data_IF_940174063308
#
_entry.id   IF_940174063308
#
_cell.length_a   1.000
_cell.length_b   1.000
_cell.length_c   1.000
_cell.angle_alpha   90.00
_cell.angle_beta   90.00
_cell.angle_gamma   90.00
#
_symmetry.space_group_name_H-M   'P 1'
#
loop_
_entity.id
_entity.type
_entity.pdbx_description
1 polymer ?
#
# COMPACT_ATOMS: atom_id res chain seq x y z
N UNK A 1 -13.97 20.33 52.89
CA UNK A 1 -12.82 20.05 53.20
C UNK A 1 -12.44 18.28 52.02
N UNK A 2 -14.07 17.50 52.58
CA UNK A 2 -13.87 15.97 51.72
C UNK A 2 -14.02 16.45 50.23
N UNK A 3 -14.76 17.13 49.70
CA UNK A 3 -15.43 17.49 48.22
C UNK A 3 -13.64 18.28 47.57
N UNK A 4 -12.76 18.60 48.36
CA UNK A 4 -11.69 19.36 47.38
C UNK A 4 -10.55 17.95 47.85
N UNK A 5 -10.56 17.13 48.33
CA UNK A 5 -9.58 16.02 48.23
C UNK A 5 -10.07 15.05 47.11
N UNK A 6 -11.00 15.00 46.96
CA UNK A 6 -11.38 14.32 46.16
C UNK A 6 -11.00 14.80 44.75
N UNK A 7 -11.56 15.81 44.57
CA UNK A 7 -11.39 16.99 43.48
C UNK A 7 -9.62 16.64 42.51
N UNK A 8 -8.77 16.47 44.07
CA UNK A 8 -7.37 16.56 43.67
C UNK A 8 -6.91 15.08 43.33
N UNK A 9 -6.96 14.13 43.82
CA UNK A 9 -7.02 12.52 44.00
C UNK A 9 -7.09 12.12 42.57
N UNK A 10 -8.52 12.72 41.70
CA UNK A 10 -9.16 12.56 40.86
C UNK A 10 -7.67 13.09 39.85
N UNK A 11 -7.65 14.29 39.68
CA UNK A 11 -6.33 15.10 38.68
C UNK A 11 -5.32 14.20 38.78
N UNK A 12 -4.57 13.66 40.08
CA UNK A 12 -3.37 12.95 40.19
C UNK A 12 -3.43 11.78 40.00
N UNK A 13 -4.41 10.68 39.82
CA UNK A 13 -4.80 9.49 39.47
C UNK A 13 -5.08 9.56 37.63
N UNK A 14 -5.72 10.83 37.07
CA UNK A 14 -5.67 11.00 35.97
C UNK A 14 -4.20 11.52 35.09
N UNK A 15 -3.73 12.01 35.72
CA UNK A 15 -2.49 12.29 35.63
C UNK A 15 -1.80 11.31 35.31
N UNK A 16 -1.10 10.58 36.11
CA UNK A 16 -0.57 8.91 36.28
C UNK A 16 -0.94 8.17 34.98
N UNK A 17 -2.70 7.79 34.68
CA UNK A 17 -2.83 7.17 34.06
C UNK A 17 -2.29 7.53 32.51
N UNK A 18 -2.59 8.75 32.43
CA UNK A 18 -2.15 9.22 30.97
C UNK A 18 -0.53 8.91 31.02
N UNK A 19 0.13 9.22 31.71
CA UNK A 19 1.69 8.92 31.38
C UNK A 19 1.80 7.10 31.70
N UNK A 20 1.18 6.79 32.06
CA UNK A 20 0.93 5.04 31.62
C UNK A 20 0.79 4.78 30.57
N UNK A 21 -0.02 5.48 29.83
CA UNK A 21 -0.50 4.94 28.48
C UNK A 21 0.25 5.90 27.56
N UNK A 22 0.72 6.90 28.18
CA UNK A 22 1.97 7.57 27.37
C UNK A 22 3.20 6.51 26.80
N UNK A 23 3.88 5.77 28.34
CA UNK A 23 5.16 5.04 28.29
C UNK A 23 4.79 3.68 27.91
N UNK A 24 3.76 3.09 28.07
CA UNK A 24 3.26 2.02 27.20
C UNK A 24 3.35 2.15 25.64
N UNK A 25 2.36 3.10 25.27
CA UNK A 25 2.44 3.63 23.91
C UNK A 25 3.97 3.56 23.06
N UNK A 26 5.06 3.95 23.83
CA UNK A 26 6.40 4.53 23.50
C UNK A 26 7.21 3.01 23.44
N UNK A 27 6.83 2.20 24.68
CA UNK A 27 7.46 0.80 24.97
C UNK A 27 7.25 -0.03 23.33
N UNK A 28 5.55 0.13 23.44
CA UNK A 28 4.29 -0.55 22.20
C UNK A 28 5.43 -0.44 20.48
N UNK A 29 5.58 0.95 20.60
CA UNK A 29 6.03 1.48 19.46
C UNK A 29 7.67 1.03 18.91
N UNK A 30 8.43 0.89 20.35
CA UNK A 30 10.00 0.60 20.32
C UNK A 30 10.25 -0.83 19.79
N UNK A 31 9.02 -1.78 20.63
CA UNK A 31 9.12 -3.13 20.14
C UNK A 31 8.76 -3.72 19.09
N UNK A 32 7.33 -2.41 18.35
CA UNK A 32 6.90 -2.97 17.17
C UNK A 32 8.30 -2.51 16.07
N UNK A 33 8.49 -1.45 16.22
CA UNK A 33 10.01 -1.81 15.14
C UNK A 33 10.93 -2.04 15.65
N UNK A 34 11.73 -2.77 16.53
CA UNK A 34 12.45 -3.75 16.88
C UNK A 34 11.85 -5.08 16.31
N UNK A 35 11.12 -5.30 16.24
CA UNK A 35 10.20 -6.75 15.65
C UNK A 35 9.94 -6.80 14.21
N UNK A 36 9.92 -5.10 13.61
CA UNK A 36 10.49 -5.22 12.54
C UNK A 36 11.68 -5.79 11.60
N UNK A 37 12.80 -5.41 12.35
CA UNK A 37 13.80 -5.69 12.24
C UNK A 37 14.64 -6.78 11.97
N UNK A 38 13.53 -7.35 13.17
CA UNK A 38 13.88 -9.02 13.78
C UNK A 38 13.20 -9.64 12.66
N UNK A 39 12.47 -9.28 11.48
CA UNK A 39 11.68 -10.23 10.74
C UNK A 39 10.31 -10.45 10.89
N UNK A 40 9.79 -9.66 12.51
CA UNK A 40 8.78 -10.58 12.86
C UNK A 40 7.65 -9.59 12.75
N UNK A 41 6.60 -9.80 11.55
CA UNK A 41 5.46 -9.20 11.08
C UNK A 41 4.56 -9.03 11.96
N UNK A 42 3.86 -10.15 12.85
CA UNK A 42 2.87 -9.70 13.22
C UNK A 42 2.62 -9.10 14.72
N UNK A 43 4.16 -9.81 15.09
CA UNK A 43 4.27 -8.89 16.43
C UNK A 43 4.50 -7.41 16.31
N UNK A 44 5.58 -7.16 14.91
CA UNK A 44 5.19 -5.58 14.56
C UNK A 44 4.24 -4.59 13.97
N UNK A 45 3.45 -5.60 13.62
CA UNK A 45 2.24 -5.39 13.40
C UNK A 45 1.22 -4.67 14.64
N UNK A 46 1.27 -5.65 15.48
CA UNK A 46 0.39 -5.35 16.48
C UNK A 46 1.01 -4.57 17.44
N UNK A 47 2.48 -4.25 17.97
CA UNK A 47 3.06 -3.44 18.69
C UNK A 47 3.21 -2.10 18.05
N UNK A 48 3.02 -1.79 17.03
CA UNK A 48 2.85 -0.79 16.58
C UNK A 48 1.70 -0.25 16.74
N UNK A 49 0.65 -0.92 16.13
CA UNK A 49 -0.92 -0.58 16.37
C UNK A 49 -1.52 -0.11 17.92
N UNK A 50 -1.07 -1.52 18.42
CA UNK A 50 -1.54 -1.25 20.21
C UNK A 50 -0.71 0.28 20.43
N UNK A 51 0.67 0.71 20.13
CA UNK A 51 1.41 1.69 20.63
C UNK A 51 0.89 2.94 20.34
N UNK A 52 0.25 3.14 19.02
CA UNK A 52 -0.62 4.14 18.81
C UNK A 52 -1.45 4.69 19.56
N UNK A 53 -2.54 3.61 19.56
CA UNK A 53 -3.65 3.67 19.94
C UNK A 53 -3.78 4.02 21.63
N UNK A 54 -2.10 3.53 22.02
CA UNK A 54 -2.24 3.94 23.52
C UNK A 54 -1.40 5.64 23.91
N UNK A 55 -1.26 5.79 22.58
CA UNK A 55 -0.48 7.31 22.48
C UNK A 55 -1.48 7.96 22.25
N UNK A 56 -2.57 7.48 21.16
CA UNK A 56 -4.37 8.23 21.11
C UNK A 56 -4.45 8.64 22.36
N UNK A 57 -4.74 7.36 22.43
CA UNK A 57 -5.75 7.64 24.21
C UNK A 57 -4.98 8.27 25.65
N UNK A 58 -3.41 8.44 25.84
CA UNK A 58 -2.75 9.44 26.70
C UNK A 58 -2.89 10.88 26.01
N UNK A 59 -3.51 11.32 24.82
CA UNK A 59 -3.72 12.94 24.82
C UNK A 59 -5.20 12.94 23.91
N UNK A 60 -6.16 12.09 24.41
CA UNK A 60 -7.68 12.74 24.39
C UNK A 60 -7.93 13.69 25.55
N UNK A 61 -7.33 12.47 26.47
CA UNK A 61 -7.52 13.07 28.18
C UNK A 61 -7.66 14.35 28.68
N UNK A 62 -5.80 14.51 28.17
CA UNK A 62 -4.99 15.77 28.47
C UNK A 62 -5.91 16.88 27.48
N UNK A 63 -6.89 17.20 26.74
CA UNK A 63 -7.78 17.59 25.85
C UNK A 63 -9.19 18.06 27.02
N UNK A 64 -9.35 16.77 27.70
CA UNK A 64 -10.87 17.21 28.24
C UNK A 64 -10.51 18.01 29.74
N UNK A 65 -9.35 17.70 30.85
CA UNK A 65 -9.35 18.34 31.95
C UNK A 65 -8.41 20.02 31.69
N UNK A 66 -8.35 20.51 30.32
CA UNK A 66 -8.20 21.52 30.06
C UNK A 66 -9.32 22.58 30.29
N UNK A 67 -10.33 22.29 30.08
CA UNK A 67 -11.57 23.08 30.16
C UNK A 67 -11.87 23.35 31.75
N UNK A 68 -11.27 22.83 32.68
CA UNK A 68 -11.45 22.28 34.46
C UNK A 68 -11.13 23.96 35.42
N UNK A 69 -10.37 24.64 34.68
CA UNK A 69 -9.91 25.45 35.45
C UNK A 69 -9.89 27.12 35.72
N UNK A 70 -10.88 27.36 37.04
CA UNK A 70 -10.52 28.42 37.36
C UNK A 70 -10.02 30.52 36.63
N UNK A 71 -10.59 31.16 36.98
CA UNK A 71 -11.30 32.14 35.32
C UNK A 71 -9.89 33.15 36.15
N UNK A 72 -8.99 33.38 37.13
CA UNK A 72 -8.46 34.84 37.29
C UNK A 72 -7.15 34.75 36.85
N UNK A 73 -6.07 33.84 36.24
CA UNK A 73 -5.04 33.54 36.35
C UNK A 73 -4.58 34.03 34.34
N UNK A 74 -5.19 34.11 34.57
CA UNK A 74 -6.37 33.66 32.64
C UNK A 74 -5.63 34.04 31.62
N UNK A 75 -4.84 35.18 31.26
CA UNK A 75 -4.33 35.33 30.03
C UNK A 75 -2.83 34.53 29.30
N UNK A 76 -1.85 35.25 30.11
CA UNK A 76 -0.63 34.86 29.80
C UNK A 76 -0.33 33.36 29.83
N UNK A 77 -0.66 32.71 31.03
CA UNK A 77 -0.59 31.03 30.90
C UNK A 77 -1.82 30.15 30.13
N UNK A 78 -2.60 31.09 29.14
CA UNK A 78 -3.21 30.47 28.35
C UNK A 78 -2.70 30.63 27.05
N UNK A 79 -2.17 31.67 27.15
CA UNK A 79 -1.28 32.00 25.83
C UNK A 79 -0.20 30.72 25.44
N UNK A 80 0.29 30.78 26.59
CA UNK A 80 1.31 29.74 26.51
C UNK A 80 1.33 28.30 26.91
N UNK A 81 0.13 28.18 27.42
CA UNK A 81 -0.28 26.75 27.46
C UNK A 81 -1.62 26.48 25.86
N UNK A 82 -1.06 27.26 25.24
CA UNK A 82 -2.31 27.26 23.31
C UNK A 82 -1.17 26.72 22.66
N UNK A 83 0.18 27.63 22.53
CA UNK A 83 1.26 27.18 21.97
C UNK A 83 1.94 25.92 22.36
N UNK A 84 1.93 25.09 23.61
CA UNK A 84 2.15 24.31 23.86
C UNK A 84 1.47 23.03 23.70
N UNK A 85 -0.08 23.33 23.39
CA UNK A 85 -0.86 22.69 22.82
C UNK A 85 -1.04 22.46 21.44
N UNK A 86 -0.45 23.56 20.68
CA UNK A 86 -0.42 23.59 18.85
C UNK A 86 0.99 22.93 18.82
N UNK A 87 1.82 23.35 19.48
CA UNK A 87 3.26 22.75 19.43
C UNK A 87 2.80 20.92 19.12
N UNK A 88 2.45 20.70 20.44
CA UNK A 88 1.83 19.02 20.96
C UNK A 88 1.11 18.60 19.83
N UNK A 89 0.26 19.25 18.66
CA UNK A 89 -0.53 19.02 17.80
C UNK A 89 0.88 18.42 16.58
N UNK A 90 1.33 19.42 16.62
CA UNK A 90 2.27 19.54 15.43
C UNK A 90 3.28 17.81 15.45
N UNK A 91 3.49 17.85 16.94
CA UNK A 91 4.49 16.57 16.66
C UNK A 91 3.55 15.29 16.79
N UNK A 92 2.28 15.37 17.12
CA UNK A 92 1.29 14.60 17.06
C UNK A 92 0.91 14.28 15.68
N UNK A 93 0.86 15.36 14.98
CA UNK A 93 0.66 15.16 12.79
C UNK A 93 2.30 14.63 12.51
N UNK A 94 3.07 14.90 13.25
CA UNK A 94 4.28 14.39 12.43
C UNK A 94 4.63 12.98 13.02
N UNK A 95 4.69 12.51 14.10
CA UNK A 95 4.63 11.39 14.55
C UNK A 95 3.86 10.12 13.89
N UNK A 96 2.81 10.63 14.14
CA UNK A 96 1.58 9.90 13.22
C UNK A 96 1.65 9.82 11.85
N UNK A 97 2.14 10.84 10.80
CA UNK A 97 2.52 10.42 9.68
C UNK A 97 3.80 9.67 9.55
N UNK A 98 4.84 9.78 10.25
CA UNK A 98 5.84 8.79 10.23
C UNK A 98 5.41 7.24 10.59
N UNK A 99 5.25 7.12 11.65
CA UNK A 99 4.16 5.56 12.58
C UNK A 99 3.49 5.21 10.91
N UNK A 100 2.86 5.87 9.99
CA UNK A 100 1.73 5.51 9.02
C UNK A 100 2.74 5.00 7.92
N UNK A 101 3.78 5.90 7.53
CA UNK A 101 4.55 5.62 6.82
C UNK A 101 5.30 4.47 7.01
N UNK A 102 5.79 4.09 8.01
CA UNK A 102 6.82 3.25 8.22
C UNK A 102 5.77 1.59 8.59
N UNK A 103 4.35 1.44 8.33
CA UNK A 103 3.40 0.41 8.26
C UNK A 103 2.80 0.47 7.29
N UNK A 104 3.22 1.32 6.50
CA UNK A 104 2.55 1.38 4.82
C UNK A 104 3.68 0.89 4.05
N UNK A 105 5.07 1.19 4.34
CA UNK A 105 6.08 0.60 3.95
C UNK A 105 6.21 -0.76 3.89
N UNK A 106 6.33 -1.51 5.78
CA UNK A 106 6.12 -2.78 6.42
C UNK A 106 5.30 -3.63 5.43
N UNK A 107 4.00 -2.88 5.69
CA UNK A 107 3.07 -3.89 4.63
C UNK A 107 2.64 -3.93 3.38
N UNK A 108 3.55 -2.94 2.70
CA UNK A 108 3.66 -2.96 1.30
C UNK A 108 4.77 -4.18 0.97
N UNK A 109 5.74 -3.92 1.82
CA UNK A 109 7.25 -4.40 1.04
C UNK A 109 7.52 -5.65 2.26
N UNK A 110 7.18 -6.82 3.31
CA UNK A 110 7.68 -7.66 4.15
C UNK A 110 6.75 -8.59 2.68
N UNK A 111 7.48 -9.85 2.85
CA UNK A 111 7.28 -11.07 2.20
C UNK A 111 6.06 -11.61 1.67
N UNK A 112 5.49 -10.97 0.50
CA UNK A 112 4.35 -10.90 -0.11
C UNK A 112 4.39 -12.92 -0.35
N UNK A 113 5.63 -13.31 -0.80
CA UNK A 113 5.79 -14.91 -1.08
C UNK A 113 5.21 -15.48 -0.19
N UNK A 114 5.28 -15.46 1.01
CA UNK A 114 5.28 -16.06 2.50
C UNK A 114 4.59 -15.52 3.60
N UNK A 115 3.70 -14.33 3.65
CA UNK A 115 3.26 -14.07 4.59
C UNK A 115 2.57 -12.03 4.20
N UNK A 116 2.00 -12.19 3.01
CA UNK A 116 1.09 -10.97 2.59
C UNK A 116 -0.29 -10.81 3.18
N UNK A 117 -1.03 -9.68 3.63
CA UNK A 117 -1.99 -9.99 4.24
C UNK A 117 -2.98 -10.39 2.80
N UNK A 118 -4.20 -10.71 3.68
CA UNK A 118 -5.10 -10.77 2.26
C UNK A 118 -5.85 -9.84 1.79
N UNK A 119 -6.25 -9.49 0.49
CA UNK A 119 -7.20 -8.29 -0.14
C UNK A 119 -7.55 -7.40 0.64
N UNK A 120 -8.62 -8.08 1.50
CA UNK A 120 -9.67 -7.42 2.62
C UNK A 120 -8.57 -6.65 3.51
N UNK A 121 -8.13 -7.38 4.47
CA UNK A 121 -7.01 -6.30 5.59
C UNK A 121 -6.52 -5.35 4.90
N UNK A 122 -5.56 -5.69 3.61
CA UNK A 122 -4.65 -4.55 2.66
C UNK A 122 -5.39 -3.19 2.70
N UNK A 123 -6.28 -3.56 2.22
CA UNK A 123 -7.77 -2.36 1.69
C UNK A 123 -7.87 -1.33 3.07
N UNK A 124 -8.30 -1.87 3.79
CA UNK A 124 -9.29 -1.78 5.27
C UNK A 124 -7.64 -1.15 5.62
N UNK A 125 -6.51 -1.22 5.93
CA UNK A 125 -5.59 -1.05 6.43
C UNK A 125 -5.16 0.61 5.78
N UNK A 126 -5.39 0.82 4.57
CA UNK A 126 -5.52 2.31 4.15
C UNK A 126 -6.05 3.28 4.60
N UNK A 127 -7.60 2.70 4.78
CA UNK A 127 -8.51 3.50 5.08
C UNK A 127 -8.50 4.19 6.60
N UNK A 128 -8.04 2.88 7.98
CA UNK A 128 -7.26 2.81 8.59
C UNK A 128 -6.39 4.23 9.59
N UNK A 129 -5.34 4.08 8.34
CA UNK A 129 -4.25 4.78 8.54
C UNK A 129 -5.13 6.74 8.07
N UNK A 130 -5.89 6.19 6.67
CA UNK A 130 -6.35 7.60 6.46
C UNK A 130 -7.30 8.29 7.76
N UNK A 131 -8.02 7.53 8.41
CA UNK A 131 -8.97 7.87 9.29
C UNK A 131 -8.36 8.57 10.37
N UNK A 132 -7.49 7.89 11.17
CA UNK A 132 -5.82 8.23 12.00
C UNK A 132 -5.60 9.61 11.71
N UNK A 133 -4.81 9.59 10.09
CA UNK A 133 -4.58 10.93 10.04
C UNK A 133 -5.22 11.88 9.70
N UNK A 134 -6.21 11.84 9.19
CA UNK A 134 -7.94 12.52 9.38
C UNK A 134 -8.30 13.05 10.89
N UNK A 135 -8.28 12.38 11.47
CA UNK A 135 -8.24 12.67 13.03
C UNK A 135 -6.54 13.54 13.63
N UNK A 136 -6.33 13.37 13.32
CA UNK A 136 -4.82 14.21 13.83
C UNK A 136 -4.44 15.25 12.53
N UNK A 137 -5.55 15.75 12.07
CA UNK A 137 -4.99 16.59 11.51
C UNK A 137 -4.38 17.06 10.50
N UNK A 138 -4.29 15.76 10.02
CA UNK A 138 -3.16 16.26 8.77
C UNK A 138 -4.32 16.26 7.33
N UNK A 139 -3.39 16.91 6.54
CA UNK A 139 -4.19 17.32 5.48
C UNK A 139 -4.27 16.07 3.71
N UNK A 140 -5.33 16.45 3.15
CA UNK A 140 -5.64 15.52 2.32
C UNK A 140 -4.20 14.72 1.43
N UNK A 141 -2.96 16.09 1.19
CA UNK A 141 -1.60 15.38 0.36
C UNK A 141 -1.15 14.93 0.88
N UNK A 142 -0.73 15.16 2.64
CA UNK A 142 0.21 14.47 3.62
C UNK A 142 -0.24 12.40 3.45
N UNK A 143 -1.64 12.59 3.28
CA UNK A 143 -2.48 11.26 3.61
C UNK A 143 -1.57 10.90 2.66
N UNK A 144 -2.29 11.15 0.73
CA UNK A 144 -1.81 10.85 -0.21
C UNK A 144 -0.16 10.44 -0.40
N UNK A 145 0.61 10.98 0.16
CA UNK A 145 2.25 10.95 0.03
C UNK A 145 2.26 9.51 1.34
N UNK A 146 1.69 9.07 2.38
CA UNK A 146 2.02 8.33 3.05
C UNK A 146 1.41 7.27 2.73
N UNK A 147 0.21 7.38 1.59
CA UNK A 147 -0.45 6.08 0.91
C UNK A 147 -0.30 5.87 -0.05
N UNK A 148 0.90 6.28 -0.82
CA UNK A 148 1.92 6.10 -2.06
C UNK A 148 2.37 4.51 -2.55
N UNK A 149 3.25 4.13 -1.32
CA UNK A 149 3.27 2.71 -1.53
C UNK A 149 2.42 1.83 -0.93
N UNK A 150 1.28 2.06 -0.69
CA UNK A 150 0.31 1.32 -0.58
C UNK A 150 -0.23 0.80 -1.70
N UNK A 151 -0.67 2.22 -2.61
CA UNK A 151 -1.82 2.24 -3.94
C UNK A 151 -0.66 1.85 -4.99
N UNK A 152 0.71 1.97 -4.98
CA UNK A 152 1.74 1.30 -5.81
C UNK A 152 0.95 -0.32 -5.94
N UNK A 153 1.56 -0.75 -4.19
CA UNK A 153 1.81 -2.30 -4.41
C UNK A 153 0.25 -2.77 -4.79
N UNK A 154 -1.22 -2.18 -4.48
CA UNK A 154 -2.48 -2.80 -4.61
C UNK A 154 -2.56 -2.83 -6.14
N UNK A 155 -1.83 -1.92 -7.33
CA UNK A 155 -1.85 -1.61 -8.51
C UNK A 155 -0.85 -2.98 -8.99
N UNK A 156 0.17 -3.19 -8.47
CA UNK A 156 1.20 -4.31 -8.80
C UNK A 156 0.84 -5.62 -8.70
N UNK A 157 -0.09 -5.94 -7.35
CA UNK A 157 -0.34 -7.14 -7.41
C UNK A 157 -1.64 -7.84 -8.34
N UNK A 158 -2.61 -6.44 -8.79
CA UNK A 158 -3.44 -6.54 -9.96
C UNK A 158 -2.56 -7.19 -11.24
N UNK A 159 -2.17 -6.22 -11.07
CA UNK A 159 -0.99 -6.17 -12.42
C UNK A 159 -0.30 -7.73 -12.61
N UNK A 160 0.27 -7.96 -11.69
CA UNK A 160 0.63 -9.27 -11.89
C UNK A 160 -0.31 -10.03 -11.89
N UNK A 161 -1.31 -10.19 -11.82
CA UNK A 161 -2.30 -11.37 -11.90
C UNK A 161 -2.93 -11.33 -12.99
N UNK A 162 -3.33 -10.06 -13.66
CA UNK A 162 -3.85 -10.19 -14.97
C UNK A 162 -2.74 -10.35 -16.11
N UNK A 163 -1.56 -9.95 -15.71
CA UNK A 163 -0.79 -10.36 -16.83
C UNK A 163 -0.34 -11.88 -16.65
N UNK A 164 -1.03 -12.92 -15.83
CA UNK A 164 -0.55 -14.21 -16.30
C UNK A 164 -1.30 -14.51 -17.21
N UNK A 165 -2.49 -14.38 -17.59
CA UNK A 165 -3.34 -14.53 -18.92
C UNK A 165 -2.66 -13.90 -19.72
N UNK A 166 -1.80 -12.83 -20.14
CA UNK A 166 -1.37 -12.45 -21.36
C UNK A 166 -0.05 -13.30 -21.65
N UNK A 167 0.93 -13.88 -20.75
CA UNK A 167 2.23 -14.53 -20.58
C UNK A 167 1.28 -16.39 -20.60
N UNK A 168 0.23 -16.20 -20.38
CA UNK A 168 -0.23 -18.04 -21.09
C UNK A 168 -0.47 -17.64 -22.70
N UNK A 169 -0.84 -16.60 -22.77
CA UNK A 169 -0.94 -16.54 -24.78
C UNK A 169 0.26 -16.43 -25.24
N UNK A 170 1.35 -15.99 -24.71
CA UNK A 170 2.82 -15.77 -25.09
C UNK A 170 2.66 -17.14 -25.28
N UNK A 171 3.17 -17.80 -24.33
CA UNK A 171 3.90 -19.55 -23.74
C UNK A 171 3.03 -20.05 -25.29
N UNK A 172 1.59 -20.17 -25.53
CA UNK A 172 1.11 -20.85 -26.15
C UNK A 172 1.34 -20.89 -27.80
N UNK A 173 1.92 -19.32 -27.81
CA UNK A 173 2.15 -18.82 -29.35
C UNK A 173 4.03 -19.56 -29.24
N UNK A 174 4.18 -19.50 -28.40
CA UNK A 174 5.76 -19.70 -28.65
C UNK A 174 5.59 -21.36 -28.79
N UNK A 175 4.80 -22.24 -28.30
CA UNK A 175 4.90 -23.87 -28.69
C UNK A 175 4.23 -23.91 -29.89
N UNK A 176 3.33 -23.05 -30.26
CA UNK A 176 2.97 -23.15 -31.74
C UNK A 176 3.52 -22.46 -32.83
N UNK A 177 4.95 -22.04 -32.56
CA UNK A 177 6.20 -21.11 -33.25
C UNK A 177 7.11 -22.61 -33.26
N UNK A 178 7.59 -23.34 -32.04
CA UNK A 178 8.22 -24.76 -31.85
C UNK A 178 7.58 -25.80 -32.82
N UNK A 179 6.37 -25.98 -32.40
CA UNK A 179 6.08 -26.79 -33.73
C UNK A 179 6.16 -26.78 -35.43
N UNK A 180 5.75 -25.13 -35.90
CA UNK A 180 6.24 -25.16 -37.15
C UNK A 180 7.71 -25.15 -37.26
N UNK A 181 8.41 -24.90 -36.33
CA UNK A 181 10.14 -25.45 -36.33
C UNK A 181 10.19 -27.10 -36.81
N UNK A 182 9.80 -27.51 -35.93
CA UNK A 182 10.30 -28.75 -35.73
C UNK A 182 9.33 -29.48 -36.85
N UNK A 183 8.51 -29.09 -37.91
CA UNK A 183 8.07 -29.63 -38.87
C UNK A 183 8.80 -29.32 -40.55
N UNK A 184 9.77 -28.76 -39.88
CA UNK A 184 10.73 -28.20 -41.67
C UNK A 184 11.71 -29.05 -41.40
N UNK A 185 11.46 -29.59 -42.87
CA UNK A 185 12.55 -31.19 -42.89
C UNK A 185 13.83 -30.70 -42.97
N UNK A 186 14.59 -31.97 -42.36
CA UNK A 186 16.53 -31.76 -41.81
C UNK A 186 17.40 -32.34 -43.00
N UNK A 187 18.24 -32.00 -43.62
CA UNK A 187 18.73 -30.60 -43.22
C UNK A 187 17.98 -29.77 -43.82
N UNK A 188 18.06 -28.33 -43.14
CA UNK A 188 17.16 -26.92 -43.88
C UNK A 188 17.98 -26.65 -45.32
N UNK A 189 16.86 -26.68 -46.42
CA UNK A 189 17.74 -25.81 -47.39
C UNK A 189 17.20 -24.59 -47.90
N UNK A 190 17.58 -24.59 -48.92
CA UNK A 190 17.72 -22.97 -49.77
C UNK A 190 16.18 -22.54 -49.37
N UNK A 191 15.31 -23.15 -50.20
CA UNK A 191 13.72 -23.28 -50.16
C UNK A 191 13.35 -22.54 -48.36
N UNK A 192 13.45 -22.84 -47.72
CA UNK A 192 12.66 -23.25 -46.09
C UNK A 192 13.74 -22.28 -45.05
N UNK A 193 14.75 -21.92 -45.81
CA UNK A 193 15.98 -21.40 -44.84
C UNK A 193 15.40 -19.91 -44.14
N UNK A 194 14.67 -19.19 -45.47
CA UNK A 194 14.04 -17.65 -44.88
C UNK A 194 12.76 -17.98 -43.90
N UNK A 195 11.94 -19.08 -43.91
CA UNK A 195 11.08 -19.05 -43.24
C UNK A 195 11.01 -19.76 -41.94
N UNK A 196 12.07 -20.37 -42.09
CA UNK A 196 13.02 -21.12 -40.40
C UNK A 196 13.52 -19.64 -39.75
N UNK A 197 14.19 -19.08 -40.50
CA UNK A 197 15.14 -18.02 -40.05
C UNK A 197 14.13 -16.78 -39.61
N UNK A 198 13.08 -16.59 -39.70
CA UNK A 198 11.65 -15.63 -39.42
C UNK A 198 10.64 -16.48 -37.90
N UNK A 199 10.60 -17.96 -38.41
CA UNK A 199 10.87 -18.41 -36.83
C UNK A 199 11.14 -18.32 -35.42
N UNK A 200 12.67 -18.39 -36.02
CA UNK A 200 13.39 -18.04 -34.86
C UNK A 200 13.21 -17.02 -34.11
N UNK A 201 13.44 -15.54 -35.63
CA UNK A 201 13.25 -14.34 -34.81
C UNK A 201 11.85 -13.90 -34.33
N UNK A 202 10.53 -14.93 -34.86
CA UNK A 202 9.34 -14.48 -33.87
C UNK A 202 9.88 -15.02 -32.64
N UNK A 203 10.41 -15.93 -32.06
CA UNK A 203 10.54 -16.72 -30.89
C UNK A 203 11.50 -15.72 -30.32
N UNK A 204 12.53 -15.43 -30.70
CA UNK A 204 13.15 -14.15 -29.89
C UNK A 204 12.56 -13.13 -29.48
N UNK A 205 11.93 -12.24 -30.47
CA UNK A 205 10.94 -11.36 -30.31
C UNK A 205 10.08 -11.53 -29.19
N UNK A 206 9.20 -12.89 -28.94
CA UNK A 206 8.32 -13.17 -27.32
C UNK A 206 9.22 -13.17 -26.29
N UNK A 207 10.44 -14.33 -26.27
CA UNK A 207 11.08 -14.29 -25.57
C UNK A 207 11.56 -13.16 -24.68
N UNK A 208 12.46 -12.09 -25.55
CA UNK A 208 13.00 -10.85 -25.28
C UNK A 208 11.76 -9.78 -24.30
N UNK A 209 10.30 -9.55 -25.13
CA UNK A 209 9.29 -9.00 -24.74
C UNK A 209 9.08 -9.44 -23.35
N UNK A 210 8.72 -10.91 -23.09
CA UNK A 210 8.44 -11.57 -21.39
C UNK A 210 9.98 -11.41 -20.78
N UNK A 211 10.97 -11.58 -21.13
CA UNK A 211 12.24 -10.92 -20.19
C UNK A 211 12.22 -9.56 -19.52
N UNK A 212 12.05 -8.65 -20.78
CA UNK A 212 12.67 -7.38 -20.86
C UNK A 212 11.81 -6.39 -20.25
N UNK A 213 10.42 -6.85 -20.52
CA UNK A 213 8.96 -5.77 -20.46
C UNK A 213 8.26 -6.15 -19.63
N UNK A 214 7.55 -7.41 -19.98
CA UNK A 214 6.64 -8.36 -18.53
C UNK A 214 7.55 -8.42 -17.15
N UNK A 215 9.12 -9.19 -16.84
CA UNK A 215 9.13 -9.28 -15.96
C UNK A 215 9.59 -7.43 -14.98
N UNK A 216 9.36 -6.78 -15.99
CA UNK A 216 9.80 -5.45 -14.62
C UNK A 216 8.80 -4.58 -14.11
N UNK A 217 7.15 -5.21 -14.47
CA UNK A 217 6.38 -4.83 -13.49
C UNK A 217 6.64 -4.54 -12.14
N UNK A 218 7.23 -4.90 -11.40
CA UNK A 218 7.72 -4.54 -10.61
C UNK A 218 8.62 -2.97 -10.21
N UNK A 219 8.71 -2.30 -11.17
CA UNK A 219 9.77 -1.27 -11.27
C UNK A 219 8.59 -0.32 -11.93
N UNK A 220 7.29 -0.40 -12.22
CA UNK A 220 6.10 0.46 -12.03
C UNK A 220 5.61 1.41 -11.22
N UNK A 221 5.92 2.39 -10.96
CA UNK A 221 5.21 3.60 -10.04
C UNK A 221 3.71 3.61 -10.38
N UNK A 222 3.59 4.29 -9.33
CA UNK A 222 1.89 4.51 -9.31
C UNK A 222 1.57 5.51 -10.03
N UNK A 223 2.35 6.46 -10.72
CA UNK A 223 2.20 7.51 -11.78
C UNK A 223 2.30 6.88 -12.61
N UNK A 224 2.74 5.29 -12.91
CA UNK A 224 2.91 4.61 -14.70
C UNK A 224 1.05 4.18 -14.76
N UNK A 225 0.30 4.33 -13.61
CA UNK A 225 -0.72 2.99 -14.13
C UNK A 225 -1.92 3.98 -14.42
N UNK A 226 -3.05 4.08 -14.82
CA UNK A 226 -3.16 2.55 -15.79
C UNK A 226 -2.15 2.41 -17.31
N UNK A 227 -1.48 3.22 -17.83
CA UNK A 227 -1.36 3.79 -19.58
C UNK A 227 0.08 2.85 -19.34
N UNK A 228 0.83 2.61 -18.63
CA UNK A 228 1.87 1.47 -19.08
C UNK A 228 1.34 0.51 -18.57
N UNK A 229 0.90 -0.28 -18.14
CA UNK A 229 0.32 -1.46 -18.10
C UNK A 229 -0.67 -1.61 -19.77
N UNK A 230 -1.71 -1.12 -19.63
CA UNK A 230 -2.32 -1.28 -21.16
C UNK A 230 -1.66 -0.79 -22.30
N UNK A 231 -0.62 -0.30 -22.29
CA UNK A 231 0.88 -0.42 -23.13
C UNK A 231 1.74 -1.63 -23.64
N UNK A 232 1.18 -2.45 -22.23
CA UNK A 232 2.34 -3.57 -22.77
C UNK A 232 1.05 -4.62 -23.02
N UNK A 233 -0.24 -4.65 -22.37
CA UNK A 233 -0.83 -5.53 -23.97
C UNK A 233 -0.82 -5.16 -25.45
N UNK A 234 -1.34 -3.45 -25.26
CA UNK A 234 -0.62 -3.29 -27.04
C UNK A 234 0.37 -3.82 -27.59
N UNK A 235 1.68 -3.82 -27.14
CA UNK A 235 2.72 -4.13 -27.71
C UNK A 235 3.13 -5.57 -27.61
N UNK A 236 1.88 -6.59 -27.01
CA UNK A 236 2.23 -7.91 -27.33
C UNK A 236 2.06 -8.57 -28.82
N UNK A 237 4.01 -9.49 -28.52
CA UNK A 237 4.48 -9.13 -29.96
C UNK A 237 3.70 -10.64 -30.83
N UNK A 238 2.87 -10.65 -31.63
CA UNK A 238 2.14 -11.62 -32.39
C UNK A 238 0.98 -12.33 -31.95
N UNK A 239 0.45 -11.84 -30.92
CA UNK A 239 -0.94 -12.08 -30.43
C UNK A 239 -1.86 -11.22 -32.06
N UNK A 240 -2.97 -12.02 -32.12
CA UNK A 240 -4.00 -11.69 -32.47
C UNK A 240 -4.71 -10.04 -32.04
N UNK A 241 -5.56 -9.58 -32.77
CA UNK A 241 -5.83 -7.90 -32.11
C UNK A 241 -7.26 -8.44 -31.04
N UNK A 242 -7.75 -9.38 -31.71
CA UNK A 242 -9.30 -10.10 -30.60
C UNK A 242 -8.77 -10.49 -29.74
N UNK A 243 -7.61 -11.20 -29.48
CA UNK A 243 -7.00 -12.21 -28.22
C UNK A 243 -6.65 -11.13 -27.42
N UNK A 244 -5.97 -9.90 -28.01
CA UNK A 244 -5.09 -9.12 -27.19
C UNK A 244 -6.68 -8.26 -26.67
N UNK A 245 -8.08 -7.69 -27.37
CA UNK A 245 -8.97 -6.96 -27.06
C UNK A 245 -9.50 -7.84 -25.60
N UNK A 246 -9.94 -9.07 -25.91
CA UNK A 246 -10.23 -9.83 -24.72
C UNK A 246 -9.32 -9.95 -23.66
N UNK A 247 -8.11 -10.18 -23.70
CA UNK A 247 -7.06 -9.84 -22.80
C UNK A 247 -7.36 -8.79 -21.70
N UNK A 248 -7.46 -7.58 -22.69
CA UNK A 248 -8.01 -6.15 -21.95
C UNK A 248 -9.24 -5.85 -21.14
N UNK A 249 -10.26 -6.74 -21.79
CA UNK A 249 -11.77 -6.30 -21.64
C UNK A 249 -11.55 -6.58 -19.59
N UNK A 250 -11.03 -7.64 -18.98
CA UNK A 250 -11.00 -7.87 -17.84
C UNK A 250 -10.26 -6.55 -16.69
N UNK A 251 -9.05 -6.10 -17.51
CA UNK A 251 -8.32 -5.18 -16.33
C UNK A 251 -8.98 -3.70 -17.15
N UNK A 252 -10.02 -3.81 -17.87
CA UNK A 252 -10.89 -2.51 -18.55
C UNK A 252 -11.35 -1.82 -17.24
N UNK A 253 -11.92 -2.50 -16.67
CA UNK A 253 -13.04 -3.18 -15.16
C UNK A 253 -12.42 -2.06 -14.28
N UNK A 254 -10.81 -2.19 -14.19
CA UNK A 254 -10.43 -1.63 -13.19
C UNK A 254 -9.31 0.01 -13.22
N UNK A 255 -9.69 0.18 -15.19
CA UNK A 255 -8.71 1.57 -15.26
C UNK A 255 -9.58 2.49 -14.17
N UNK A 256 -10.52 2.93 -14.24
CA UNK A 256 -11.12 4.40 -13.39
C UNK A 256 -10.45 4.04 -12.17
N UNK A 257 -10.45 2.56 -11.34
CA UNK A 257 -10.41 2.49 -9.97
C UNK A 257 -8.67 2.53 -9.88
N UNK A 258 -7.98 2.27 -11.00
CA UNK A 258 -6.10 2.79 -10.90
C UNK A 258 -6.52 4.10 -11.27
N UNK A 259 -6.85 4.25 -12.08
CA UNK A 259 -6.86 6.33 -11.70
C UNK A 259 -7.09 7.25 -10.58
N UNK A 260 -8.16 6.50 -9.96
CA UNK A 260 -8.40 6.96 -8.57
C UNK A 260 -7.43 6.39 -7.46
N UNK A 261 -6.68 5.63 -7.72
CA UNK A 261 -5.43 5.07 -6.96
C UNK A 261 -4.28 6.02 -7.44
N UNK A 262 -3.96 6.50 -8.25
CA UNK A 262 -3.07 7.17 -8.63
C UNK A 262 -3.28 8.78 -8.09
N UNK A 263 -4.73 9.65 -8.74
CA UNK A 263 -5.10 10.42 -8.05
C UNK A 263 -5.08 10.50 -6.15
N UNK A 264 -5.70 10.18 -5.63
CA UNK A 264 -6.46 10.16 -4.35
C UNK A 264 -6.04 8.93 -3.91
N UNK A 265 -5.39 7.77 -4.01
CA UNK A 265 -4.81 6.76 -3.34
C UNK A 265 -5.87 6.17 -2.36
N UNK A 266 -7.25 6.10 -3.14
CA UNK A 266 -8.41 5.53 -2.39
C UNK A 266 -8.92 4.50 -3.89
N UNK A 267 -9.48 3.27 -3.02
CA UNK A 267 -10.32 2.58 -3.56
C UNK A 267 -11.91 2.80 -3.50
N UNK A 268 -12.66 2.79 -4.59
CA UNK A 268 -14.17 2.85 -4.28
C UNK A 268 -14.48 1.81 -4.26
N UNK A 269 -14.76 0.81 -5.32
CA UNK A 269 -15.10 -0.21 -5.13
C UNK A 269 -14.37 -1.83 -4.76
N UNK A 270 -14.04 -1.41 -3.92
CA UNK A 270 -13.47 -2.48 -2.84
C UNK A 270 -13.88 -3.91 -3.02
N UNK A 271 -14.80 -4.75 -3.31
CA UNK A 271 -15.51 -5.88 -3.66
C UNK A 271 -14.97 -5.95 -4.97
N UNK A 272 -14.87 -5.41 -6.00
CA UNK A 272 -13.90 -5.76 -7.54
C UNK A 272 -12.65 -5.99 -7.34
N UNK A 273 -12.08 -5.23 -6.17
CA UNK A 273 -10.47 -5.11 -6.00
C UNK A 273 -9.90 -6.66 -5.61
N UNK A 274 -11.56 -6.48 -4.01
CA UNK A 274 -10.91 -8.31 -3.45
C UNK A 274 -11.23 -9.52 -4.03
N UNK A 275 -12.24 -9.33 -4.60
CA UNK A 275 -12.47 -10.56 -5.64
C UNK A 275 -11.89 -11.14 -6.85
N UNK A 276 -11.10 -9.59 -7.96
CA UNK A 276 -10.00 -9.95 -8.68
C UNK A 276 -8.78 -10.10 -7.91
N UNK A 277 -8.39 -9.86 -6.68
CA UNK A 277 -7.12 -10.14 -6.22
C UNK A 277 -7.32 -11.62 -5.50
N UNK A 278 -8.47 -12.26 -5.38
CA UNK A 278 -8.77 -13.71 -4.65
C UNK A 278 -8.68 -14.94 -5.46
N UNK A 279 -9.23 -14.52 -6.76
CA UNK A 279 -9.51 -15.81 -8.45
C UNK A 279 -8.14 -16.34 -8.23
N UNK A 280 -7.78 -17.88 -7.78
CA UNK A 280 -7.04 -17.90 -8.40
C UNK A 280 -6.52 -18.54 -9.87
#
# INVERSE_FOLDING_TARGET
MKKYWESVNKCFLFNLTNWFLLIAGLINLGVGTWSSYSGNAPIAITSLTAGLVLLFAATIDRFESLKGLGVEAKTRQLDKKLEEADNALIYLKEMTAITAKTLVEIQSNIGRFDGAPTPEKFIQFADDIRKIMKKTGSNEQDIQEVLKPWAKTLCMDLSFKKIMSLRAALSEKTKELDNQIRAIPQPINSSTSSYYTDLLQKQSKISTYLQNDLSKLHLLEIDDYPEKLLKLYDEAPYLEEEKIENLKNELELFIPEMKLLKSERKVDDKYLWIRALKET
#
